data_IF_551025075419
#
_entry.id   IF_551025075419
#
_cell.length_a   1.000
_cell.length_b   1.000
_cell.length_c   1.000
_cell.angle_alpha   90.00
_cell.angle_beta   90.00
_cell.angle_gamma   90.00
#
_symmetry.space_group_name_H-M   'P 1'
#
loop_
_entity.id
_entity.type
_entity.pdbx_description
1 polymer ?
#
# COMPACT_ATOMS: atom_id res chain seq x y z
N UNK A 1 -3.63 -16.87 12.24
CA UNK A 1 -3.52 -15.63 11.05
C UNK A 1 -4.65 -14.49 12.31
N UNK A 2 -4.31 -13.57 11.27
CA UNK A 2 -5.31 -12.18 11.85
C UNK A 2 -6.42 -12.74 10.79
N UNK A 3 -7.97 -12.03 10.76
CA UNK A 3 -9.09 -12.24 10.15
C UNK A 3 -8.92 -10.35 10.01
N UNK A 4 -9.49 -10.29 8.52
CA UNK A 4 -9.34 -8.45 8.44
C UNK A 4 -10.57 -8.41 7.16
N UNK A 5 -11.16 -7.42 7.18
CA UNK A 5 -12.17 -6.74 6.70
C UNK A 5 -11.87 -5.42 5.40
N UNK A 6 -11.76 -6.00 4.04
CA UNK A 6 -12.00 -5.09 3.43
C UNK A 6 -12.63 -4.21 3.01
N UNK A 7 -12.92 -2.66 3.49
CA UNK A 7 -14.23 -1.44 3.08
C UNK A 7 -13.85 -1.16 1.79
N UNK A 8 -14.66 -1.29 0.78
CA UNK A 8 -14.85 -1.15 -0.61
C UNK A 8 -15.67 0.18 -0.55
N UNK A 9 -15.27 0.65 -1.64
CA UNK A 9 -15.84 2.30 -2.34
C UNK A 9 -17.47 1.89 -2.73
N UNK A 10 -17.81 2.14 -2.21
CA UNK A 10 -19.78 2.17 -3.04
C UNK A 10 -19.71 2.43 -4.26
N UNK A 11 -20.53 1.94 -5.45
CA UNK A 11 -20.55 2.03 -6.69
C UNK A 11 -21.87 3.30 -7.39
N UNK A 12 -21.39 3.94 -7.72
CA UNK A 12 -22.71 5.41 -8.03
C UNK A 12 -22.07 6.85 -7.38
N UNK A 13 -23.17 7.58 -8.14
CA UNK A 13 -22.95 8.98 -7.70
C UNK A 13 -24.05 9.47 -6.64
N UNK A 14 -23.23 10.78 -5.89
CA UNK A 14 -24.57 10.86 -4.70
C UNK A 14 -25.51 9.60 -3.94
N UNK A 15 -26.90 10.09 -3.95
CA UNK A 15 -27.59 9.40 -3.35
C UNK A 15 -27.30 7.68 -4.03
N UNK A 16 -27.43 7.78 -5.23
CA UNK A 16 -27.30 6.05 -5.81
C UNK A 16 -25.86 5.21 -5.04
N UNK A 17 -25.48 5.97 -4.41
CA UNK A 17 -24.17 5.17 -3.07
C UNK A 17 -25.53 4.27 -2.12
N UNK A 18 -26.49 4.62 -1.87
CA UNK A 18 -27.18 3.82 -0.86
C UNK A 18 -27.87 3.01 -1.30
N UNK A 19 -28.41 2.76 -2.91
CA UNK A 19 -28.86 1.93 -3.54
C UNK A 19 -27.69 0.21 -3.84
N UNK A 20 -26.36 0.59 -3.34
CA UNK A 20 -26.08 -0.43 -3.05
C UNK A 20 -25.74 -1.44 -1.92
N UNK A 21 -26.57 -2.12 -1.92
CA UNK A 21 -27.05 -2.88 -1.22
C UNK A 21 -25.87 -4.11 -0.83
N UNK A 22 -25.10 -4.55 -2.22
CA UNK A 22 -23.95 -5.60 -1.90
C UNK A 22 -22.43 -5.17 -1.34
N UNK A 23 -22.21 -3.72 -1.64
CA UNK A 23 -20.95 -3.16 -1.29
C UNK A 23 -21.50 -2.66 0.45
N UNK A 24 -22.54 -2.33 0.85
CA UNK A 24 -23.38 -2.04 2.24
C UNK A 24 -23.11 -3.82 3.15
N UNK A 25 -23.46 -4.77 2.41
CA UNK A 25 -23.54 -5.38 3.15
C UNK A 25 -22.33 -6.51 3.28
N UNK A 26 -21.69 -6.23 2.85
CA UNK A 26 -19.91 -6.43 2.64
C UNK A 26 -19.33 -5.82 3.52
N UNK A 27 -19.57 -4.87 3.20
CA UNK A 27 -18.83 -3.49 3.86
C UNK A 27 -19.27 -3.51 5.91
N UNK A 28 -20.21 -4.30 6.24
CA UNK A 28 -20.79 -4.62 7.49
C UNK A 28 -20.38 -5.66 7.70
N UNK A 29 -20.25 -6.69 7.35
CA UNK A 29 -19.25 -8.03 7.23
C UNK A 29 -18.22 -7.91 7.27
N UNK A 30 -17.62 -6.82 6.69
CA UNK A 30 -15.86 -6.99 7.06
C UNK A 30 -15.35 -5.73 8.14
N UNK A 31 -16.42 -5.19 8.69
CA UNK A 31 -16.30 -4.93 9.99
C UNK A 31 -16.69 -5.58 10.99
N UNK A 32 -16.97 -6.44 10.94
CA UNK A 32 -17.23 -7.61 11.97
C UNK A 32 -15.96 -8.45 11.95
N UNK A 33 -15.39 -8.66 11.01
CA UNK A 33 -14.33 -9.12 10.89
C UNK A 33 -13.10 -8.14 11.68
N UNK A 34 -13.21 -7.12 11.11
CA UNK A 34 -12.40 -5.92 11.95
C UNK A 34 -12.43 -6.05 12.97
N UNK A 35 -13.43 -6.52 13.91
CA UNK A 35 -13.51 -6.61 15.45
C UNK A 35 -12.97 -7.58 15.59
N UNK A 36 -13.67 -9.05 15.16
CA UNK A 36 -12.85 -10.35 15.73
C UNK A 36 -11.08 -10.05 15.49
N UNK A 37 -10.34 -9.38 14.15
CA UNK A 37 -9.24 -9.64 13.95
C UNK A 37 -8.09 -8.50 15.85
N UNK A 38 -9.39 -7.55 15.42
CA UNK A 38 -8.77 -6.76 16.81
C UNK A 38 -8.53 -7.61 17.88
N UNK A 39 -9.76 -8.29 18.33
CA UNK A 39 -9.47 -9.26 19.24
C UNK A 39 -7.93 -10.52 19.25
N UNK A 40 -7.97 -11.05 17.79
CA UNK A 40 -7.18 -12.08 17.92
C UNK A 40 -5.29 -10.95 17.81
N UNK A 41 -5.22 -9.78 17.05
CA UNK A 41 -4.14 -9.21 16.97
C UNK A 41 -4.11 -8.62 18.51
N UNK A 42 -4.34 -8.07 19.22
CA UNK A 42 -4.42 -7.93 20.88
C UNK A 42 -3.90 -8.74 21.18
N UNK A 43 -4.49 -10.63 21.17
CA UNK A 43 -4.03 -12.07 21.59
C UNK A 43 -2.62 -11.87 21.69
N UNK A 44 -2.17 -11.72 19.78
CA UNK A 44 -0.91 -12.16 19.01
C UNK A 44 -0.02 -10.79 19.58
N UNK A 45 -0.15 -9.98 20.15
CA UNK A 45 0.35 -8.96 20.54
C UNK A 45 1.01 -9.18 22.10
N UNK A 46 -0.28 -9.61 23.26
CA UNK A 46 0.70 -10.23 23.90
C UNK A 46 1.05 -10.92 24.95
N UNK A 47 1.38 -11.80 23.41
CA UNK A 47 1.83 -13.26 23.41
C UNK A 47 3.52 -12.56 22.97
N UNK A 48 3.54 -12.16 21.95
CA UNK A 48 4.57 -11.46 21.14
C UNK A 48 5.65 -10.12 22.00
N UNK A 49 5.04 -9.30 22.65
CA UNK A 49 5.42 -8.70 23.35
C UNK A 49 6.39 -8.20 21.69
N UNK A 50 6.22 -7.15 20.60
CA UNK A 50 7.20 -6.46 20.45
C UNK A 50 7.25 -4.94 21.03
N UNK A 51 8.88 -4.55 20.80
CA UNK A 51 8.70 -3.48 20.44
C UNK A 51 8.52 -2.31 20.06
N UNK A 52 8.19 -2.62 18.93
CA UNK A 52 7.48 -1.85 17.75
C UNK A 52 7.06 -2.54 16.51
N UNK A 53 5.95 -1.79 15.80
CA UNK A 53 5.23 -2.78 14.72
C UNK A 53 5.45 -2.05 13.46
N UNK A 54 6.11 -2.47 12.50
CA UNK A 54 5.64 -1.63 10.97
C UNK A 54 4.35 -1.98 10.24
N UNK A 55 3.57 -1.27 10.11
CA UNK A 55 2.48 -1.51 9.30
C UNK A 55 2.83 -0.52 7.73
N UNK A 56 2.63 -1.47 6.79
CA UNK A 56 3.13 -0.57 5.42
C UNK A 56 1.82 -0.68 5.12
N UNK A 57 0.50 -0.44 5.35
CA UNK A 57 -0.67 -0.16 5.04
C UNK A 57 -1.48 -1.99 4.42
N UNK A 58 -2.91 -1.83 4.29
CA UNK A 58 -3.69 -2.66 3.34
C UNK A 58 -4.34 -2.49 4.66
N UNK A 59 -5.33 -3.79 4.66
CA UNK A 59 -6.61 -3.78 5.26
C UNK A 59 -6.15 -4.30 6.51
N UNK A 60 -5.00 -5.95 6.48
CA UNK A 60 -5.00 -5.76 8.02
C UNK A 60 -4.41 -5.51 8.71
N UNK A 61 -3.50 -4.09 8.04
CA UNK A 61 -3.16 -3.24 9.22
C UNK A 61 -4.08 -2.54 10.16
N UNK A 62 -5.33 -2.54 9.78
CA UNK A 62 -6.29 -1.97 11.01
C UNK A 62 -6.55 -2.79 12.17
N UNK A 63 -6.90 -4.08 12.21
CA UNK A 63 -7.16 -4.55 13.63
C UNK A 63 -6.24 -4.49 14.18
N UNK A 64 -4.68 -4.58 13.14
CA UNK A 64 -3.30 -4.70 14.27
C UNK A 64 -2.71 -3.37 15.03
N UNK A 65 -2.84 -2.33 14.31
CA UNK A 65 -2.86 -0.64 14.70
C UNK A 65 -3.57 -0.65 15.58
N UNK A 66 -5.14 -0.61 15.61
CA UNK A 66 -6.24 -0.56 16.73
C UNK A 66 -5.32 -1.17 18.03
N UNK A 67 -5.37 -2.73 17.88
CA UNK A 67 -4.76 -3.74 19.27
C UNK A 67 -3.59 -2.66 19.83
N UNK A 68 -2.50 -2.48 18.72
CA UNK A 68 -1.11 -2.37 19.16
C UNK A 68 -1.59 -0.56 20.07
N UNK A 69 -2.53 0.19 19.57
CA UNK A 69 -2.88 1.49 19.97
C UNK A 69 -3.43 1.31 21.45
N UNK A 70 -4.35 0.44 21.66
CA UNK A 70 -4.92 -0.10 22.89
C UNK A 70 -4.13 -0.66 24.43
N UNK A 71 -2.41 -1.12 23.35
CA UNK A 71 -1.72 -2.06 24.01
C UNK A 71 -0.64 -1.01 24.63
N UNK A 72 -0.75 0.28 24.09
CA UNK A 72 0.16 1.25 23.98
C UNK A 72 1.81 0.86 23.47
N UNK A 73 1.47 -0.39 22.44
CA UNK A 73 2.85 -0.86 21.56
C UNK A 73 2.98 0.18 20.55
N UNK A 74 3.99 1.16 20.68
CA UNK A 74 4.78 2.10 19.30
C UNK A 74 4.67 1.44 17.64
N UNK A 75 3.88 2.04 17.23
CA UNK A 75 3.72 1.54 15.34
C UNK A 75 3.98 2.71 14.78
N UNK A 76 4.83 2.59 13.28
CA UNK A 76 4.92 3.02 12.21
C UNK A 76 4.28 3.02 11.10
N UNK A 77 3.22 3.57 10.49
CA UNK A 77 2.70 3.65 9.40
C UNK A 77 3.54 3.85 7.99
N UNK A 78 3.19 3.16 7.00
CA UNK A 78 3.95 3.41 5.70
C UNK A 78 3.39 3.79 4.29
N UNK A 79 3.49 4.43 4.09
CA UNK A 79 2.40 5.14 2.85
C UNK A 79 3.58 4.93 1.49
N UNK A 80 3.08 4.14 0.51
CA UNK A 80 4.07 4.47 -1.20
C UNK A 80 3.43 5.08 -1.76
N UNK A 81 2.34 5.52 -1.49
CA UNK A 81 1.20 6.58 -2.76
C UNK A 81 0.89 7.88 -2.17
N UNK A 82 1.23 8.73 -2.90
CA UNK A 82 0.88 9.69 -2.68
C UNK A 82 -0.21 10.49 -1.66
N UNK A 83 -1.42 9.59 -2.03
CA UNK A 83 -2.63 9.63 -0.93
C UNK A 83 -2.73 8.58 0.04
N UNK A 84 -2.68 8.79 1.28
CA UNK A 84 -2.75 7.76 2.33
C UNK A 84 -3.78 6.72 2.20
N UNK A 85 -3.52 5.77 2.09
CA UNK A 85 -3.77 4.34 2.10
C UNK A 85 -5.31 4.39 3.41
N UNK A 86 -6.51 3.95 3.36
CA UNK A 86 -7.52 4.28 3.93
C UNK A 86 -7.29 3.61 5.18
N UNK A 87 -6.45 2.32 5.35
CA UNK A 87 -6.28 1.65 6.53
C UNK A 87 -5.19 2.59 7.32
N UNK A 88 -4.26 3.09 6.44
CA UNK A 88 -3.15 4.09 7.68
C UNK A 88 -3.96 5.54 7.74
N UNK A 89 -4.97 6.23 7.15
CA UNK A 89 -5.43 7.43 7.75
C UNK A 89 -6.53 6.63 9.03
N UNK A 90 -7.04 5.30 8.98
CA UNK A 90 -7.81 5.34 10.68
C UNK A 90 -6.61 4.85 11.51
N UNK A 91 -5.63 4.37 11.24
CA UNK A 91 -4.60 4.15 12.56
C UNK A 91 -3.92 5.50 12.89
N UNK A 92 -3.46 6.41 11.51
CA UNK A 92 -2.97 7.51 11.86
C UNK A 92 -2.51 8.02 13.06
N UNK A 93 -3.65 8.00 13.33
CA UNK A 93 -4.29 9.28 15.00
C UNK A 93 -3.50 8.40 16.25
N UNK A 94 -2.99 7.34 15.97
CA UNK A 94 -2.52 6.79 17.03
C UNK A 94 -0.75 6.06 16.91
N UNK A 95 -0.80 6.48 15.65
CA UNK A 95 0.89 5.88 15.04
C UNK A 95 1.61 7.06 16.02
N UNK A 96 3.41 6.30 16.17
CA UNK A 96 4.01 6.85 16.72
C UNK A 96 4.86 8.08 15.63
N UNK A 97 5.73 7.27 14.22
CA UNK A 97 5.63 7.36 13.27
C UNK A 97 4.70 7.45 12.02
N UNK A 98 5.12 8.59 10.97
CA UNK A 98 4.38 7.86 9.56
C UNK A 98 5.85 8.13 8.64
N UNK A 99 6.00 6.89 8.15
CA UNK A 99 7.19 7.07 7.05
C UNK A 99 6.32 7.18 5.57
N UNK A 100 6.72 8.05 4.86
CA UNK A 100 6.25 8.16 3.36
C UNK A 100 7.08 8.19 2.47
N UNK A 101 6.45 7.52 0.99
CA UNK A 101 7.88 7.53 -0.14
C UNK A 101 8.00 8.48 -0.49
N UNK A 102 7.35 9.78 -0.81
CA UNK A 102 7.22 11.01 -0.97
C UNK A 102 7.55 12.07 -0.24
N UNK A 103 7.84 13.29 -1.08
CA UNK A 103 8.09 14.22 -0.19
C UNK A 103 6.76 14.30 1.21
N UNK A 104 7.53 14.55 2.47
CA UNK A 104 6.60 14.52 3.28
C UNK A 104 5.55 16.25 3.64
N UNK A 105 5.53 17.11 2.81
CA UNK A 105 5.02 18.26 2.34
C UNK A 105 3.33 17.74 1.71
N UNK A 106 3.57 16.38 1.02
CA UNK A 106 2.49 16.00 0.04
C UNK A 106 1.57 15.48 0.76
N UNK A 107 1.63 15.54 2.05
CA UNK A 107 1.10 14.33 2.71
C UNK A 107 -0.01 15.15 4.12
N UNK A 108 -1.51 14.91 4.67
CA UNK A 108 -1.77 15.22 5.64
C UNK A 108 -1.54 14.89 6.88
N UNK A 109 -0.62 14.31 7.14
CA UNK A 109 -0.03 13.92 8.95
C UNK A 109 0.87 14.83 9.13
N UNK A 110 0.73 14.89 10.38
CA UNK A 110 1.93 16.56 11.42
C UNK A 110 3.01 15.75 11.05
N UNK A 111 3.70 16.54 10.43
CA UNK A 111 5.13 17.28 10.11
C UNK A 111 5.93 16.55 11.21
N UNK A 112 6.02 16.96 12.16
CA UNK A 112 6.69 16.14 13.46
C UNK A 112 6.91 15.22 13.83
N UNK A 113 5.69 14.17 13.10
CA UNK A 113 6.18 12.77 13.04
C UNK A 113 5.56 12.18 11.69
N UNK A 114 6.30 12.79 10.94
CA UNK A 114 6.45 12.43 8.93
C UNK A 114 7.65 12.49 8.57
N UNK A 115 8.20 11.29 8.17
CA UNK A 115 9.68 11.29 8.06
C UNK A 115 9.38 10.70 6.53
N UNK A 116 10.05 11.63 5.23
CA UNK A 116 10.25 11.12 4.30
C UNK A 116 11.50 9.71 4.31
N UNK A 117 10.96 8.42 4.18
CA UNK A 117 12.00 7.31 3.88
C UNK A 117 12.08 6.34 2.47
N UNK A 118 11.51 7.25 1.56
CA UNK A 118 11.75 6.29 0.08
C UNK A 118 10.53 5.27 0.23
N UNK A 119 10.45 4.27 -1.07
CA UNK A 119 9.82 2.87 -0.99
C UNK A 119 10.68 2.02 -0.60
N UNK A 120 10.72 1.46 0.38
CA UNK A 120 11.40 -0.13 0.78
C UNK A 120 11.48 -1.26 -0.22
N UNK A 121 12.74 -1.16 -0.81
CA UNK A 121 13.32 -2.00 -2.25
C UNK A 121 14.00 -3.04 -1.75
N UNK A 122 14.26 -4.08 -1.94
CA UNK A 122 14.74 -5.40 -2.13
C UNK A 122 16.03 -5.12 -2.43
N UNK A 123 17.35 -5.31 -1.36
CA UNK A 123 18.60 -5.29 -1.91
C UNK A 123 18.94 -5.85 -3.72
N UNK A 124 18.11 -6.41 -4.23
CA UNK A 124 18.19 -6.87 -5.81
C UNK A 124 17.90 -5.51 -6.74
N UNK A 125 17.25 -4.42 -6.19
CA UNK A 125 17.04 -3.58 -7.03
C UNK A 125 17.87 -2.47 -7.06
N UNK A 126 18.89 -2.30 -7.50
CA UNK A 126 20.15 -1.22 -7.76
C UNK A 126 19.61 -0.98 -8.71
N UNK A 127 20.92 0.41 -8.89
CA UNK A 127 20.99 0.67 -10.27
C UNK A 127 21.68 0.16 -10.94
N UNK A 128 21.72 0.10 -12.19
CA UNK A 128 22.87 -0.62 -13.49
C UNK A 128 23.42 -0.17 -13.53
N UNK A 129 25.04 -0.61 -13.27
CA UNK A 129 26.15 0.49 -13.67
C UNK A 129 26.23 0.07 -15.28
N UNK A 130 26.71 1.35 -15.70
CA UNK A 130 27.33 1.14 -17.18
C UNK A 130 27.52 0.09 -17.62
N UNK A 131 28.66 -0.51 -17.23
CA UNK A 131 29.69 -1.49 -17.92
C UNK A 131 28.39 -2.38 -17.99
N UNK A 132 27.60 -2.75 -17.05
CA UNK A 132 26.74 -4.31 -16.85
C UNK A 132 25.64 -3.80 -17.90
N UNK A 133 25.38 -2.96 -18.04
CA UNK A 133 24.37 -2.16 -19.13
C UNK A 133 24.57 -3.06 -20.30
N UNK A 134 25.13 -3.45 -21.23
CA UNK A 134 25.22 -4.37 -22.49
C UNK A 134 25.47 -5.50 -22.29
N UNK A 135 26.14 -5.89 -20.98
CA UNK A 135 25.85 -7.28 -20.60
C UNK A 135 24.23 -7.77 -20.52
N UNK A 136 23.68 -6.78 -20.06
CA UNK A 136 21.76 -7.15 -19.75
C UNK A 136 21.45 -7.00 -21.10
N UNK A 137 21.47 -5.76 -21.76
CA UNK A 137 20.91 -5.72 -23.30
C UNK A 137 21.25 -6.80 -23.81
N UNK A 138 22.76 -7.67 -24.01
CA UNK A 138 22.87 -8.51 -24.56
C UNK A 138 21.82 -9.87 -24.74
N UNK A 139 21.86 -10.21 -23.24
CA UNK A 139 20.87 -11.07 -22.37
C UNK A 139 19.36 -11.04 -22.62
N UNK A 140 18.64 -9.79 -22.85
CA UNK A 140 17.49 -9.56 -23.55
C UNK A 140 17.41 -9.77 -24.61
N UNK A 141 18.27 -9.17 -25.92
CA UNK A 141 18.35 -10.20 -26.97
C UNK A 141 18.40 -8.69 -27.26
N UNK A 142 18.92 -7.40 -27.06
CA UNK A 142 18.08 -6.21 -27.18
C UNK A 142 20.04 -5.58 -27.74
N UNK A 143 19.54 -5.00 -29.42
CA UNK A 143 20.79 -4.59 -30.16
C UNK A 143 21.52 -2.86 -29.05
N UNK A 144 22.72 -2.75 -29.28
CA UNK A 144 23.22 -1.77 -28.31
C UNK A 144 22.79 -0.70 -28.76
N UNK A 145 22.34 0.05 -29.70
CA UNK A 145 22.22 1.29 -30.57
C UNK A 145 20.61 1.03 -30.60
N UNK A 146 19.88 -0.04 -30.26
CA UNK A 146 18.22 0.15 -29.90
C UNK A 146 17.65 1.05 -29.22
N UNK A 147 16.45 2.08 -29.33
CA UNK A 147 15.58 2.79 -28.47
C UNK A 147 15.01 1.14 -28.32
N UNK A 148 14.93 1.95 -26.51
CA UNK A 148 13.66 0.37 -25.72
C UNK A 148 12.67 1.53 -25.13
N UNK A 149 11.65 1.24 -25.55
CA UNK A 149 10.43 1.35 -24.28
C UNK A 149 9.83 0.13 -23.55
N UNK A 150 9.77 0.63 -22.58
CA UNK A 150 9.22 -0.04 -21.78
C UNK A 150 8.41 0.21 -20.72
N UNK A 151 7.26 -0.77 -20.94
CA UNK A 151 5.82 -0.17 -20.30
C UNK A 151 5.25 -1.56 -19.34
N UNK A 152 5.34 -0.55 -18.25
CA UNK A 152 4.81 -1.67 -16.98
C UNK A 152 3.91 -0.97 -16.36
N UNK A 153 2.87 -1.66 -15.90
CA UNK A 153 1.58 -1.72 -14.87
C UNK A 153 1.85 -2.58 -13.88
N UNK A 154 1.02 -2.65 -12.83
CA UNK A 154 0.82 -3.23 -11.45
C UNK A 154 0.87 -4.57 -11.68
N UNK A 155 0.58 -5.89 -10.75
CA UNK A 155 0.55 -7.07 -10.96
C UNK A 155 -0.56 -7.89 -11.52
N UNK A 156 -1.91 -7.00 -11.43
CA UNK A 156 -3.13 -7.39 -12.25
C UNK A 156 -3.53 -7.21 -13.36
N UNK A 157 -2.49 -6.36 -14.15
CA UNK A 157 -2.41 -5.88 -15.34
C UNK A 157 -2.82 -3.97 -15.14
N UNK A 158 -2.71 -3.74 -16.48
CA UNK A 158 -3.83 -2.54 -16.62
C UNK A 158 -3.99 -2.35 -18.10
N UNK A 159 -5.53 -2.60 -17.93
CA UNK A 159 -6.11 -2.16 -19.73
C UNK A 159 -6.06 -0.86 -20.03
N UNK A 160 -5.79 0.23 -19.16
CA UNK A 160 -5.87 1.46 -19.91
C UNK A 160 -4.50 1.71 -20.45
N UNK A 161 -3.56 1.03 -19.97
CA UNK A 161 -2.12 1.04 -19.87
C UNK A 161 -1.79 0.54 -21.00
N UNK A 162 -2.40 -0.80 -21.51
CA UNK A 162 -2.41 -2.05 -22.48
C UNK A 162 -3.06 -0.70 -23.62
N UNK A 163 -4.35 -0.19 -23.53
CA UNK A 163 -4.67 0.56 -25.00
C UNK A 163 -4.02 1.36 -25.16
N UNK A 164 -3.50 2.12 -24.35
CA UNK A 164 -2.85 3.39 -24.58
C UNK A 164 -1.45 3.32 -25.08
N UNK A 165 -0.83 2.05 -24.77
CA UNK A 165 0.46 1.51 -25.48
C UNK A 165 0.29 0.97 -26.95
N UNK A 166 -1.02 0.31 -27.50
CA UNK A 166 -1.19 -0.56 -28.10
C UNK A 166 -1.57 0.81 -29.53
N UNK A 167 -2.43 2.19 -29.12
CA UNK A 167 -2.22 3.00 -29.87
C UNK A 167 -1.47 3.86 -30.31
N UNK A 168 -0.24 3.83 -29.36
CA UNK A 168 1.25 4.73 -29.61
C UNK A 168 1.44 3.79 -30.73
N UNK A 169 1.60 2.62 -30.44
CA UNK A 169 2.48 2.28 -31.64
C UNK A 169 2.19 2.28 -32.95
N UNK A 170 3.58 2.60 -33.78
CA UNK A 170 3.40 2.52 -35.29
C UNK A 170 2.48 1.52 -35.57
N UNK A 171 1.88 1.27 -36.85
CA UNK A 171 1.38 0.20 -37.58
C UNK A 171 2.65 -0.28 -38.44
#
# INVERSE_FOLDING_TARGET
GVRAGKFRRYHGEGWKQLLDFKTMYLNIRDFFFVCIGFWQSRKLLKELKPDVIFIKGGFVGVPVGLAAATLKIPYITHDSDSIPGLANRIIARWATWHAVALPKELYTYPSNKTITTGIPLRSEFKPVAAKEKAAFRKKAGIADNAQVLFIIGGGLGSDVINRAATASLPH
#
